data_IF_387654592392
#
_entry.id   IF_387654592392
#
_cell.length_a   1.000
_cell.length_b   1.000
_cell.length_c   1.000
_cell.angle_alpha   90.00
_cell.angle_beta   90.00
_cell.angle_gamma   90.00
#
_symmetry.space_group_name_H-M   'P 1'
#
loop_
_entity.id
_entity.type
_entity.pdbx_description
1 polymer ?
#
# COMPACT_ATOMS: atom_id res chain seq x y z
N UNK A 1 -21.77 -23.32 0.45
CA UNK A 1 -20.83 -23.22 0.99
C UNK A 1 -19.90 -24.80 1.28
N UNK A 2 -18.99 -24.25 0.53
CA UNK A 2 -18.07 -25.99 -0.05
C UNK A 2 -17.00 -25.82 0.84
N UNK A 3 -16.50 -27.24 1.60
CA UNK A 3 -16.24 -27.42 2.81
C UNK A 3 -14.55 -27.56 2.33
N UNK A 4 -14.13 -26.28 1.72
CA UNK A 4 -13.17 -26.08 2.48
C UNK A 4 -11.55 -26.34 3.11
N UNK A 5 -12.16 -26.44 4.18
CA UNK A 5 -11.61 -27.05 5.25
C UNK A 5 -10.86 -28.63 5.52
N UNK A 6 -11.55 -29.01 4.60
CA UNK A 6 -10.80 -30.63 4.52
C UNK A 6 -9.79 -30.99 3.53
N UNK A 7 -9.58 -30.06 3.06
CA UNK A 7 -8.04 -30.37 1.89
C UNK A 7 -6.94 -29.71 2.73
N UNK A 8 -7.04 -28.24 3.49
CA UNK A 8 -6.36 -27.70 4.29
C UNK A 8 -5.65 -28.74 5.46
N UNK A 9 -6.48 -29.12 6.00
CA UNK A 9 -6.19 -29.72 7.09
C UNK A 9 -5.58 -30.96 6.85
N UNK A 10 -5.69 -31.80 5.78
CA UNK A 10 -4.87 -32.89 5.17
C UNK A 10 -3.73 -32.51 4.82
N UNK A 11 -3.39 -31.31 3.65
CA UNK A 11 -2.00 -31.13 3.57
C UNK A 11 -1.35 -30.46 4.62
N UNK A 12 -1.58 -29.92 5.92
CA UNK A 12 -1.39 -29.27 7.24
C UNK A 12 -0.69 -30.67 7.90
N UNK A 13 -1.51 -31.73 7.88
CA UNK A 13 -1.06 -33.33 8.69
C UNK A 13 0.14 -33.86 7.71
N UNK A 14 0.10 -33.52 6.44
CA UNK A 14 1.25 -34.15 5.75
C UNK A 14 2.53 -33.47 6.33
N UNK A 15 2.33 -32.05 5.54
CA UNK A 15 3.76 -30.88 5.83
C UNK A 15 4.14 -31.19 7.28
N UNK A 16 3.40 -31.25 7.86
CA UNK A 16 4.22 -31.62 9.66
C UNK A 16 4.85 -32.77 9.56
N UNK A 17 3.93 -34.00 9.05
CA UNK A 17 4.92 -35.30 9.36
C UNK A 17 6.00 -35.21 7.82
N UNK A 18 6.00 -34.78 6.87
CA UNK A 18 6.91 -34.61 5.59
C UNK A 18 7.91 -33.62 5.83
N UNK A 19 7.68 -32.42 5.86
CA UNK A 19 8.65 -31.41 6.23
C UNK A 19 8.86 -31.19 7.39
N UNK A 20 8.80 -31.56 8.64
CA UNK A 20 8.95 -30.85 9.87
C UNK A 20 8.51 -29.63 9.89
N UNK A 21 7.40 -28.95 9.71
CA UNK A 21 6.71 -28.08 9.37
C UNK A 21 6.08 -26.81 11.11
N UNK A 22 7.06 -26.28 10.91
CA UNK A 22 6.61 -25.25 12.12
C UNK A 22 5.75 -24.01 11.68
N UNK A 23 5.05 -24.17 13.02
CA UNK A 23 3.87 -23.23 12.76
C UNK A 23 3.94 -21.94 13.51
N UNK A 24 4.95 -21.55 13.99
CA UNK A 24 5.61 -20.45 15.42
C UNK A 24 5.21 -19.16 14.44
N UNK A 25 5.80 -19.34 13.33
CA UNK A 25 5.57 -18.06 12.24
C UNK A 25 4.99 -17.98 10.90
N UNK A 26 3.92 -17.14 11.15
CA UNK A 26 2.88 -17.44 9.48
C UNK A 26 3.21 -15.79 9.20
N UNK A 27 3.15 -15.94 7.91
CA UNK A 27 3.45 -14.84 6.91
C UNK A 27 2.10 -15.31 6.14
N UNK A 28 1.11 -13.86 6.59
CA UNK A 28 -0.53 -13.72 6.00
C UNK A 28 -0.42 -12.11 4.47
N UNK A 29 -0.77 -12.62 3.39
CA UNK A 29 -1.10 -11.42 2.43
C UNK A 29 -2.11 -11.65 2.20
N UNK A 30 -2.83 -10.77 1.16
CA UNK A 30 -4.01 -10.66 0.78
C UNK A 30 -3.87 -10.15 -0.75
N UNK A 31 -4.42 -11.36 -1.53
CA UNK A 31 -4.64 -11.13 -3.07
C UNK A 31 -5.90 -10.63 -3.94
N UNK A 32 -5.68 -10.24 -4.99
CA UNK A 32 -6.96 -10.14 -5.53
C UNK A 32 -7.15 -10.81 -6.77
N UNK A 33 -7.91 -12.04 -7.36
CA UNK A 33 -8.34 -12.24 -8.37
C UNK A 33 -9.45 -11.63 -9.33
N UNK A 34 -9.46 -11.73 -10.79
CA UNK A 34 -10.46 -10.30 -11.40
C UNK A 34 -11.61 -11.89 -12.23
N UNK A 35 -12.71 -11.97 -12.36
CA UNK A 35 -13.29 -12.50 -13.66
C UNK A 35 -13.64 -12.04 -14.48
N UNK A 36 -13.45 -12.92 -16.00
CA UNK A 36 -13.33 -12.26 -17.10
C UNK A 36 -14.53 -12.26 -17.64
N UNK A 37 -15.64 -12.53 -16.58
CA UNK A 37 -16.97 -12.77 -17.16
C UNK A 37 -18.49 -12.37 -15.75
N UNK A 38 -19.11 -11.90 -16.14
CA UNK A 38 -20.29 -11.11 -15.16
C UNK A 38 -20.16 -11.95 -13.77
N UNK A 39 -19.94 -13.41 -13.74
CA UNK A 39 -19.46 -14.02 -12.64
C UNK A 39 -21.42 -13.91 -11.12
N UNK A 40 -22.19 -14.14 -12.39
CA UNK A 40 -23.34 -13.47 -11.30
C UNK A 40 -23.92 -14.46 -10.50
N UNK A 41 -23.37 -15.70 -10.76
CA UNK A 41 -23.62 -16.84 -9.11
C UNK A 41 -22.77 -16.58 -8.48
N UNK A 42 -21.95 -15.49 -8.00
CA UNK A 42 -20.44 -15.83 -6.83
C UNK A 42 -21.15 -14.58 -6.44
N UNK A 43 -22.02 -14.86 -4.95
CA UNK A 43 -21.76 -13.12 -4.06
C UNK A 43 -21.14 -12.38 -3.46
N UNK A 44 -20.25 -13.09 -3.66
CA UNK A 44 -18.54 -12.50 -3.27
C UNK A 44 -17.89 -11.72 -4.42
N UNK A 45 -18.24 -11.83 -5.53
CA UNK A 45 -17.68 -11.36 -6.61
C UNK A 45 -18.11 -9.98 -6.98
N UNK A 46 -17.42 -8.66 -6.02
CA UNK A 46 -17.90 -7.47 -6.21
C UNK A 46 -16.58 -6.50 -7.08
N UNK A 47 -16.78 -5.85 -7.38
CA UNK A 47 -16.08 -4.53 -7.81
C UNK A 47 -15.23 -3.97 -6.86
N UNK A 48 -13.78 -3.88 -7.02
CA UNK A 48 -13.24 -3.64 -5.95
C UNK A 48 -11.71 -2.83 -5.92
N UNK A 49 -10.74 -2.56 -5.40
CA UNK A 49 -9.63 -2.03 -6.11
C UNK A 49 -8.76 -2.93 -6.15
N UNK A 50 -8.58 -3.08 -7.71
CA UNK A 50 -8.38 -3.80 -8.39
C UNK A 50 -6.43 -4.19 -8.65
N UNK A 51 -5.58 -4.96 -8.13
CA UNK A 51 -4.46 -4.93 -8.07
C UNK A 51 -3.76 -5.05 -9.53
N UNK A 52 -4.62 -5.43 -10.46
CA UNK A 52 -4.68 -5.81 -11.96
C UNK A 52 -4.69 -5.24 -13.15
N UNK A 53 -4.95 -3.65 -12.48
CA UNK A 53 -5.85 -2.17 -12.87
C UNK A 53 -7.07 -3.14 -13.61
N UNK A 54 -8.05 -4.00 -13.79
CA UNK A 54 -9.12 -4.20 -14.10
C UNK A 54 -10.56 -3.82 -13.35
N UNK A 55 -10.15 -2.80 -12.84
CA UNK A 55 -11.64 -2.31 -12.04
C UNK A 55 -13.08 -2.07 -12.76
N UNK A 56 -12.77 -3.16 -14.22
CA UNK A 56 -13.95 -3.11 -15.01
C UNK A 56 -14.57 -4.53 -14.54
N UNK A 57 -13.28 -5.56 -13.80
CA UNK A 57 -14.33 -6.86 -13.86
C UNK A 57 -14.83 -6.93 -12.52
N UNK A 58 -15.44 -7.94 -11.59
CA UNK A 58 -15.88 -8.10 -10.33
C UNK A 58 -14.29 -9.02 -10.17
N UNK A 59 -14.31 -9.01 -9.01
CA UNK A 59 -13.01 -9.74 -8.31
C UNK A 59 -13.45 -10.87 -7.19
N UNK A 60 -12.76 -11.49 -6.47
CA UNK A 60 -12.58 -11.53 -5.40
C UNK A 60 -11.08 -11.29 -4.44
N UNK A 61 -11.06 -11.19 -2.95
CA UNK A 61 -10.12 -11.40 -2.58
C UNK A 61 -9.60 -12.56 -1.89
N UNK A 62 -8.26 -12.83 -2.05
CA UNK A 62 -7.80 -14.29 -0.69
C UNK A 62 -6.79 -13.97 0.01
N UNK A 63 -6.81 -14.30 0.91
CA UNK A 63 -6.10 -14.26 2.40
C UNK A 63 -5.41 -15.69 1.79
N UNK A 64 -4.36 -15.39 2.55
CA UNK A 64 -3.32 -16.72 2.10
C UNK A 64 -2.48 -16.67 3.67
N UNK A 65 -2.66 -17.54 4.18
CA UNK A 65 -1.19 -18.09 5.37
C UNK A 65 -0.62 -19.10 4.95
N UNK A 66 0.92 -18.80 4.99
CA UNK A 66 1.88 -19.51 4.85
C UNK A 66 2.70 -19.94 6.21
N UNK A 67 3.46 -20.95 6.26
CA UNK A 67 4.81 -20.99 6.86
C UNK A 67 5.72 -19.77 6.06
N UNK A 68 7.02 -20.13 7.43
CA UNK A 68 8.13 -19.54 6.97
C UNK A 68 8.76 -20.12 5.61
N UNK A 69 8.63 -21.50 5.40
CA UNK A 69 9.15 -21.59 4.30
C UNK A 69 8.40 -21.66 2.94
N UNK A 70 7.44 -20.99 3.26
CA UNK A 70 6.60 -21.08 2.03
C UNK A 70 5.12 -21.50 1.60
N UNK A 71 4.95 -22.53 2.67
CA UNK A 71 3.76 -23.62 2.73
C UNK A 71 2.49 -23.47 2.98
N UNK A 72 1.49 -23.39 2.30
CA UNK A 72 0.53 -22.88 2.12
C UNK A 72 -0.60 -23.56 3.19
N UNK A 73 -1.11 -23.18 4.61
CA UNK A 73 -1.66 -23.01 5.74
C UNK A 73 -2.67 -22.99 5.31
N UNK A 74 -3.45 -22.20 5.38
CA UNK A 74 -4.98 -21.62 5.19
C UNK A 74 -5.19 -20.63 4.22
N UNK A 75 -6.12 -20.40 3.54
CA UNK A 75 -6.86 -19.64 2.85
C UNK A 75 -8.05 -19.43 3.04
N UNK A 76 -8.67 -17.78 2.90
CA UNK A 76 -10.09 -17.15 3.03
C UNK A 76 -10.37 -16.45 1.64
N UNK A 77 -11.55 -17.12 1.35
CA UNK A 77 -12.16 -16.00 -0.05
C UNK A 77 -13.06 -15.25 0.83
N UNK A 78 -12.21 -13.39 0.81
CA UNK A 78 -13.63 -12.66 1.01
C UNK A 78 -14.02 -11.86 -0.07
N UNK A 79 -14.84 -11.45 -0.24
CA UNK A 79 -15.69 -9.86 -1.05
C UNK A 79 -14.44 -9.31 -1.78
N UNK A 80 -14.55 -9.18 -2.69
CA UNK A 80 -13.90 -8.35 -3.86
C UNK A 80 -13.77 -6.60 -3.90
N UNK A 81 -14.37 -6.49 -2.97
CA UNK A 81 -14.32 -4.85 -2.06
C UNK A 81 -14.37 -4.79 -0.98
N UNK A 82 -13.46 -5.93 -0.55
CA UNK A 82 -12.74 -5.90 1.06
C UNK A 82 -11.78 -5.27 1.23
N UNK A 83 -11.47 -4.63 1.94
CA UNK A 83 -10.15 -3.99 2.46
C UNK A 83 -9.48 -5.10 3.59
N UNK A 84 -7.85 -5.17 2.82
CA UNK A 84 -6.66 -6.20 3.71
C UNK A 84 -7.06 -5.63 5.31
N UNK A 85 -7.11 -4.56 5.54
CA UNK A 85 -6.50 -4.36 6.99
C UNK A 85 -8.23 -4.75 7.79
N UNK A 86 -9.44 -5.03 7.23
CA UNK A 86 -10.33 -6.20 7.66
C UNK A 86 -10.25 -6.79 8.03
N UNK A 87 -9.23 -7.99 6.89
CA UNK A 87 -9.47 -9.46 7.25
C UNK A 87 -8.58 -10.11 8.06
N UNK A 88 -7.60 -9.09 8.77
CA UNK A 88 -6.28 -9.97 9.88
C UNK A 88 -7.50 -10.26 10.94
N UNK A 89 -8.28 -9.99 11.78
CA UNK A 89 -9.09 -10.81 12.88
C UNK A 89 -9.48 -11.67 12.40
N UNK A 90 -10.25 -12.00 10.97
CA UNK A 90 -11.05 -12.91 10.69
C UNK A 90 -10.39 -14.70 10.48
N UNK A 91 -8.70 -13.85 9.82
CA UNK A 91 -7.73 -15.03 9.26
C UNK A 91 -7.22 -15.27 10.56
N UNK A 92 -6.86 -14.65 11.66
CA UNK A 92 -6.71 -15.03 13.23
C UNK A 92 -7.47 -16.15 14.16
N UNK A 93 -8.75 -15.65 14.01
CA UNK A 93 -9.86 -16.58 14.25
C UNK A 93 -10.15 -18.00 13.71
N UNK A 94 -10.11 -17.61 12.41
CA UNK A 94 -9.59 -18.67 11.22
C UNK A 94 -8.74 -19.58 11.91
N UNK A 95 -7.62 -19.59 12.33
CA UNK A 95 -6.67 -20.20 12.36
C UNK A 95 -6.49 -20.65 13.88
N UNK A 96 -6.80 -19.53 14.58
CA UNK A 96 -7.03 -20.26 16.17
C UNK A 96 -8.37 -21.74 15.82
N UNK A 97 -9.49 -21.48 15.49
CA UNK A 97 -10.17 -22.30 15.69
C UNK A 97 -9.45 -23.58 14.58
N UNK A 98 -8.96 -23.42 14.12
CA UNK A 98 -8.27 -24.83 12.96
C UNK A 98 -6.88 -25.32 14.04
N UNK A 99 -5.76 -24.10 14.50
CA UNK A 99 -4.91 -25.02 15.23
C UNK A 99 -4.50 -25.24 16.23
N UNK A 100 -5.76 -24.30 17.38
CA UNK A 100 -5.55 -23.75 18.52
C UNK A 100 -5.04 -22.63 18.86
N UNK A 101 -4.48 -22.21 19.83
CA UNK A 101 -3.66 -20.63 20.30
C UNK A 101 -2.44 -20.95 20.82
N UNK A 102 -1.51 -21.55 20.25
CA UNK A 102 -0.06 -21.38 20.67
C UNK A 102 0.41 -20.19 19.98
N UNK A 103 1.36 -19.65 20.75
CA UNK A 103 2.44 -18.37 20.71
C UNK A 103 2.48 -18.44 19.40
N UNK A 104 1.88 -17.54 18.29
CA UNK A 104 2.55 -17.25 16.67
C UNK A 104 3.30 -15.87 16.77
N UNK A 105 4.32 -16.07 15.82
CA UNK A 105 4.38 -14.42 15.07
C UNK A 105 4.02 -14.70 13.64
N UNK A 106 2.68 -13.45 14.38
CA UNK A 106 2.32 -13.06 12.65
C UNK A 106 3.31 -12.03 11.65
N UNK A 107 3.67 -12.49 10.40
CA UNK A 107 4.53 -11.29 9.27
C UNK A 107 3.02 -10.54 9.11
N UNK A 108 3.15 -9.70 9.04
CA UNK A 108 1.87 -8.69 8.02
C UNK A 108 2.57 -8.01 7.82
N UNK A 109 1.91 -7.09 6.37
CA UNK A 109 2.52 -5.88 5.18
C UNK A 109 1.99 -5.14 6.17
N UNK A 110 2.31 -3.43 5.63
CA UNK A 110 2.44 -2.73 6.22
C UNK A 110 0.83 -2.25 5.94
N UNK A 111 0.27 -2.50 4.80
CA UNK A 111 -1.56 -2.54 4.40
C UNK A 111 -2.53 -2.52 5.86
N UNK A 112 -2.32 -4.24 6.36
CA UNK A 112 -3.19 -4.55 7.09
C UNK A 112 -2.82 -3.78 8.70
N UNK A 113 -2.18 -2.86 9.16
CA UNK A 113 -1.73 -2.63 10.21
C UNK A 113 -2.65 -1.66 10.58
N UNK A 114 -3.28 -1.21 11.82
CA UNK A 114 -3.81 -0.51 12.64
C UNK A 114 -3.76 -1.29 14.27
N UNK A 115 -4.17 -0.06 15.17
CA UNK A 115 -4.26 -0.81 16.25
C UNK A 115 -5.11 -2.06 16.93
N UNK A 116 -6.03 -1.79 16.38
CA UNK A 116 -7.18 -2.80 16.34
C UNK A 116 -6.48 -4.38 16.37
N UNK A 117 -5.80 -4.62 14.94
CA UNK A 117 -5.22 -5.24 14.66
C UNK A 117 -3.97 -6.43 15.23
N UNK A 118 -3.32 -5.19 15.50
CA UNK A 118 -2.24 -5.08 16.75
C UNK A 118 -2.66 -5.74 18.30
N UNK A 119 -3.39 -5.19 18.73
CA UNK A 119 -4.51 -5.26 19.85
C UNK A 119 -5.12 -6.95 19.82
N UNK A 120 -5.26 -6.89 18.84
CA UNK A 120 -6.31 -8.58 18.72
C UNK A 120 -5.29 -9.98 18.64
N UNK A 121 -4.09 -9.46 18.00
CA UNK A 121 -3.18 -10.78 18.51
C UNK A 121 -2.67 -10.25 19.46
N UNK A 122 -2.47 -9.53 20.34
CA UNK A 122 -1.77 -9.14 21.68
C UNK A 122 -2.80 -10.04 22.53
N UNK A 123 -3.65 -9.30 23.08
CA UNK A 123 -4.71 -9.78 23.60
C UNK A 123 -4.95 -11.21 23.16
N UNK A 124 -4.60 -12.58 22.53
CA UNK A 124 -4.60 -13.51 21.73
C UNK A 124 -3.16 -14.53 22.03
N UNK A 125 -2.18 -13.45 22.64
CA UNK A 125 -1.06 -14.02 22.77
C UNK A 125 0.30 -14.04 21.47
N UNK A 126 -0.46 -13.51 20.89
CA UNK A 126 0.98 -13.36 19.54
C UNK A 126 1.61 -12.12 19.45
N UNK A 127 2.49 -13.19 18.86
CA UNK A 127 3.46 -11.74 18.43
C UNK A 127 3.44 -11.10 16.98
N UNK A 128 3.96 -10.18 16.18
CA UNK A 128 4.15 -9.65 15.60
C UNK A 128 5.32 -9.16 15.03
N UNK A 129 5.65 -9.25 13.66
CA UNK A 129 6.48 -8.40 12.62
C UNK A 129 5.53 -7.65 11.77
N UNK A 130 6.01 -6.73 11.80
CA UNK A 130 4.84 -5.59 10.46
C UNK A 130 5.46 -4.60 9.85
N UNK A 131 5.65 -4.24 8.48
CA UNK A 131 6.02 -2.61 8.22
C UNK A 131 5.19 -1.72 8.72
N UNK A 132 6.13 -0.55 9.22
CA UNK A 132 5.68 0.63 9.37
C UNK A 132 5.52 1.60 8.51
N UNK A 133 5.02 2.66 8.55
CA UNK A 133 4.47 3.81 7.99
C UNK A 133 5.85 4.52 7.58
N UNK A 134 6.01 5.13 6.68
CA UNK A 134 7.38 5.45 6.49
C UNK A 134 7.26 7.15 7.11
N UNK A 135 6.11 7.55 7.33
CA UNK A 135 6.11 8.87 8.53
C UNK A 135 7.07 8.49 9.82
N UNK A 136 6.39 7.79 10.25
CA UNK A 136 7.57 7.04 11.60
C UNK A 136 9.10 7.47 11.90
N UNK A 137 9.60 7.01 10.55
CA UNK A 137 10.80 6.91 10.20
C UNK A 137 11.89 8.33 10.34
N UNK A 138 11.25 9.08 11.08
CA UNK A 138 11.26 10.47 10.83
C UNK A 138 11.88 10.86 12.50
N UNK A 139 10.78 9.86 13.30
CA UNK A 139 11.24 9.77 14.69
C UNK A 139 12.60 9.06 15.28
N UNK A 140 13.17 8.43 13.96
CA UNK A 140 14.53 7.60 14.16
C UNK A 140 15.64 8.49 13.23
N UNK A 141 15.46 9.48 13.33
CA UNK A 141 16.50 10.56 11.98
C UNK A 141 17.95 10.19 12.85
N UNK A 142 17.93 10.50 14.36
CA UNK A 142 19.47 10.06 15.01
C UNK A 142 19.56 8.99 15.03
N UNK A 143 18.98 7.85 15.16
CA UNK A 143 19.81 6.51 15.10
C UNK A 143 19.98 6.09 13.90
N UNK A 144 19.26 6.62 12.55
CA UNK A 144 19.57 6.21 11.45
C UNK A 144 20.99 7.10 11.22
N UNK A 145 21.25 8.13 11.03
CA UNK A 145 22.43 8.88 11.44
C UNK A 145 23.50 8.10 12.17
N UNK A 146 23.53 7.81 13.38
CA UNK A 146 24.33 6.92 14.61
C UNK A 146 24.94 5.93 13.42
N UNK A 147 26.50 5.76 13.73
CA UNK A 147 26.82 4.44 12.94
C UNK A 147 27.17 3.20 13.92
N UNK A 148 26.75 3.80 15.31
CA UNK A 148 26.45 2.77 16.42
C UNK A 148 25.55 1.56 15.89
N UNK A 149 26.19 0.43 16.65
CA UNK A 149 24.86 -0.73 16.79
C UNK A 149 24.33 -1.32 15.54
N UNK A 150 25.03 -1.09 14.06
CA UNK A 150 24.48 -1.62 13.11
C UNK A 150 24.89 -3.33 13.09
N UNK A 151 24.51 -4.15 12.54
CA UNK A 151 24.56 -5.62 12.89
C UNK A 151 24.21 -6.00 11.28
N UNK A 152 25.17 -6.25 10.62
CA UNK A 152 25.00 -7.22 9.41
C UNK A 152 24.64 -8.54 9.34
N UNK A 153 23.50 -8.57 8.73
CA UNK A 153 22.41 -9.96 8.95
C UNK A 153 22.47 -10.32 7.44
N UNK A 154 22.89 -9.45 6.42
CA UNK A 154 22.81 -10.39 5.11
C UNK A 154 23.92 -9.43 4.45
N UNK A 155 24.49 -9.69 2.98
CA UNK A 155 25.26 -8.83 2.42
C UNK A 155 23.99 -7.70 1.97
N UNK A 156 25.00 -6.31 2.15
CA UNK A 156 24.15 -5.41 1.58
C UNK A 156 22.97 -5.37 2.66
N UNK A 157 22.55 -5.83 3.89
CA UNK A 157 21.70 -5.87 4.66
C UNK A 157 22.11 -5.63 6.09
N UNK A 158 21.88 -4.06 6.61
CA UNK A 158 22.32 -3.81 8.19
C UNK A 158 21.26 -3.59 8.51
N UNK A 159 21.00 -3.81 9.86
CA UNK A 159 19.53 -3.91 10.97
C UNK A 159 20.13 -2.96 12.18
N UNK A 160 19.42 -2.19 12.91
CA UNK A 160 19.46 -1.76 14.77
C UNK A 160 18.30 -1.81 14.99
N UNK A 161 18.15 -2.11 15.85
CA UNK A 161 17.08 -2.28 17.11
C UNK A 161 17.25 -1.04 17.83
N UNK A 162 15.67 -1.05 17.69
CA UNK A 162 15.42 0.61 18.68
C UNK A 162 14.07 0.22 19.45
N UNK A 163 14.03 1.44 20.57
CA UNK A 163 12.84 1.07 21.58
C UNK A 163 12.11 1.64 20.99
N UNK A 164 10.63 1.39 20.72
CA UNK A 164 9.42 2.24 20.71
C UNK A 164 9.59 3.39 21.62
N UNK A 165 8.69 4.21 21.33
CA UNK A 165 8.47 5.86 21.93
C UNK A 165 7.35 5.71 23.06
N UNK A 166 6.82 4.44 23.15
CA UNK A 166 6.25 3.96 24.69
C UNK A 166 6.66 2.64 25.42
N UNK A 167 8.31 1.74 24.71
CA UNK A 167 8.58 1.49 25.10
C UNK A 167 8.01 -0.51 25.04
N UNK A 168 7.20 -0.31 24.67
CA UNK A 168 6.22 -1.68 24.46
C UNK A 168 6.37 -2.40 22.71
N UNK A 169 7.15 -1.70 22.01
CA UNK A 169 7.68 -2.31 21.13
C UNK A 169 8.82 -2.34 20.50
N UNK A 170 9.67 -3.06 20.17
CA UNK A 170 11.27 -2.73 19.57
C UNK A 170 10.83 -2.45 17.89
N UNK A 171 11.53 -1.39 17.27
CA UNK A 171 11.63 -0.94 16.09
C UNK A 171 12.93 -1.77 15.35
N UNK A 172 12.67 -2.28 14.32
CA UNK A 172 14.08 -2.96 13.67
C UNK A 172 13.86 -1.74 12.67
N UNK A 173 15.40 -1.11 12.51
CA UNK A 173 15.64 0.37 11.24
C UNK A 173 16.64 -1.19 10.00
N UNK A 174 16.16 -0.84 8.98
CA UNK A 174 16.75 -1.80 8.45
C UNK A 174 17.60 -0.49 7.10
N UNK A 175 18.89 -0.84 6.83
CA UNK A 175 19.73 -0.24 5.70
C UNK A 175 20.09 -1.50 4.81
N UNK A 176 19.51 -0.97 3.07
CA UNK A 176 19.51 -1.74 2.07
C UNK A 176 20.40 -1.37 1.11
N UNK A 177 21.92 -1.81 0.76
CA UNK A 177 22.42 -1.29 -0.18
C UNK A 177 21.47 -1.38 -1.62
N UNK A 178 20.45 -2.44 -1.92
CA UNK A 178 19.69 -2.69 -2.91
C UNK A 178 19.22 -1.87 -3.15
N UNK A 179 18.26 -1.11 -2.40
CA UNK A 179 17.28 0.07 -1.92
C UNK A 179 18.06 0.96 -2.19
N UNK A 180 18.57 1.78 -1.42
CA UNK A 180 19.62 2.83 -1.66
C UNK A 180 20.19 3.55 -3.10
N UNK A 181 20.72 1.97 -4.10
CA UNK A 181 20.75 2.01 -5.22
C UNK A 181 19.58 2.51 -6.06
N UNK A 182 18.12 1.89 -5.69
CA UNK A 182 16.82 1.85 -6.72
C UNK A 182 16.32 3.54 -6.17
N UNK A 183 16.73 4.06 -4.78
CA UNK A 183 16.21 5.43 -4.47
C UNK A 183 16.89 6.03 -5.36
N UNK A 184 18.13 5.79 -5.37
CA UNK A 184 19.21 6.98 -6.31
C UNK A 184 18.89 7.38 -7.51
N UNK A 185 18.91 5.75 -8.34
CA UNK A 185 18.40 5.66 -9.71
C UNK A 185 16.89 6.50 -10.17
N UNK A 186 16.18 6.46 -8.96
CA UNK A 186 14.57 6.55 -9.36
C UNK A 186 15.05 8.61 -8.96
N UNK A 187 15.53 8.96 -7.92
CA UNK A 187 15.30 10.46 -7.90
C UNK A 187 16.53 11.34 -8.76
N UNK A 188 17.50 10.44 -9.49
CA UNK A 188 18.26 10.91 -10.96
C UNK A 188 17.36 11.10 -12.24
N UNK A 189 16.34 9.95 -11.92
CA UNK A 189 15.18 9.67 -13.46
C UNK A 189 14.46 11.47 -12.72
N UNK A 190 13.55 11.03 -11.80
CA UNK A 190 13.07 12.65 -11.38
C UNK A 190 13.71 13.72 -11.85
N UNK A 191 14.74 14.45 -11.22
CA UNK A 191 15.79 15.26 -11.53
C UNK A 191 15.76 15.95 -13.59
N UNK A 192 16.35 14.06 -13.80
CA UNK A 192 16.04 14.70 -15.24
C UNK A 192 15.11 15.24 -15.69
N UNK A 193 13.80 14.51 -15.66
CA UNK A 193 12.43 14.84 -16.10
C UNK A 193 11.91 16.29 -15.82
N UNK A 194 12.18 17.16 -14.67
CA UNK A 194 12.41 18.29 -14.13
C UNK A 194 13.26 19.20 -14.90
N UNK A 195 14.58 18.87 -15.38
CA UNK A 195 15.42 19.41 -15.86
C UNK A 195 14.42 19.71 -17.59
N UNK A 196 14.12 18.74 -18.09
CA UNK A 196 13.62 18.36 -19.58
C UNK A 196 12.41 18.88 -19.33
N UNK A 197 11.82 19.55 -18.26
CA UNK A 197 10.46 20.20 -18.07
C UNK A 197 10.48 21.76 -18.48
N UNK A 198 11.80 22.17 -17.45
CA UNK A 198 12.48 23.49 -17.27
C UNK A 198 12.59 24.10 -18.65
N UNK A 199 13.62 23.18 -19.14
CA UNK A 199 13.93 23.46 -20.51
C UNK A 199 13.04 23.63 -21.93
N UNK A 200 11.89 22.84 -21.91
CA UNK A 200 10.56 22.88 -22.58
C UNK A 200 10.04 24.21 -22.14
N UNK A 201 10.02 24.73 -21.30
CA UNK A 201 8.96 25.75 -20.70
C UNK A 201 10.09 26.86 -21.28
N UNK A 202 11.28 27.35 -21.06
CA UNK A 202 11.89 28.06 -21.19
C UNK A 202 12.38 28.62 -22.79
N UNK A 203 12.29 27.35 -23.68
CA UNK A 203 11.89 27.76 -25.11
C UNK A 203 10.45 28.03 -25.69
N UNK A 204 9.69 27.68 -24.96
CA UNK A 204 8.43 27.93 -25.12
C UNK A 204 8.17 29.25 -24.54
N UNK A 205 8.48 30.06 -23.92
CA UNK A 205 8.66 31.62 -23.33
C UNK A 205 9.52 32.18 -24.19
N UNK A 206 10.72 31.75 -24.59
CA UNK A 206 11.87 32.03 -25.57
C UNK A 206 11.12 32.85 -26.84
N UNK A 207 10.39 31.76 -27.57
CA UNK A 207 8.95 31.63 -28.59
C UNK A 207 8.28 32.41 -28.68
N UNK A 208 7.28 32.56 -27.28
CA UNK A 208 6.50 33.61 -27.16
C UNK A 208 6.91 34.77 -27.03
N UNK A 209 8.50 35.04 -26.97
CA UNK A 209 8.95 36.26 -27.00
C UNK A 209 9.43 36.90 -28.56
N UNK A 210 9.27 36.22 -29.50
CA UNK A 210 9.87 36.05 -30.60
C UNK A 210 8.46 36.47 -31.54
N UNK A 211 7.23 35.74 -31.62
CA UNK A 211 6.02 35.71 -32.26
C UNK A 211 5.91 37.46 -31.87
N UNK A 212 5.54 38.35 -33.23
CA UNK A 212 5.57 39.66 -33.14
C UNK A 212 3.91 39.79 -32.57
N UNK A 213 3.49 40.66 -31.60
CA UNK A 213 2.25 40.64 -31.37
C UNK A 213 1.26 40.95 -32.41
N UNK A 214 0.27 40.17 -32.30
CA UNK A 214 -1.05 40.74 -33.68
C UNK A 214 -1.06 42.14 -33.33
N UNK A 215 -0.72 43.08 -34.54
CA UNK A 215 -0.96 44.53 -34.82
C UNK A 215 -2.57 44.08 -34.21
N UNK A 216 -2.95 45.11 -33.25
CA UNK A 216 -4.59 45.26 -33.07
C UNK A 216 -5.01 45.96 -34.48
N UNK A 217 -6.12 45.20 -35.15
CA UNK A 217 -6.17 46.38 -35.99
C UNK A 217 -7.21 47.12 -35.33
N UNK A 218 -7.25 48.77 -35.83
CA UNK A 218 -8.11 49.66 -35.06
C UNK A 218 -9.69 48.94 -35.67
N UNK A 219 -10.17 48.98 -34.58
CA UNK A 219 -11.91 48.89 -34.59
C UNK A 219 -12.25 50.04 -35.69
N UNK A 220 -12.42 49.98 -36.60
CA UNK A 220 -13.19 50.70 -37.96
C UNK A 220 -14.23 50.97 -37.10
N UNK A 221 -14.96 51.84 -36.64
CA UNK A 221 -15.86 52.57 -35.97
C UNK A 221 -17.15 52.62 -37.17
N UNK A 222 -18.11 51.70 -37.90
CA UNK A 222 -19.15 52.09 -38.30
C UNK A 222 -20.26 52.20 -37.63
N UNK A 223 -20.23 54.08 -37.44
CA UNK A 223 -21.51 54.42 -36.68
C UNK A 223 -21.93 54.00 -35.23
N UNK A 224 -21.71 55.24 -34.28
CA UNK A 224 -22.13 55.42 -33.05
C UNK A 224 -23.27 54.58 -32.63
N UNK A 225 -23.40 53.69 -31.98
CA UNK A 225 -24.37 52.72 -30.92
C UNK A 225 -23.95 51.35 -30.69
N UNK A 226 -23.03 50.78 -29.56
CA UNK A 226 -23.60 50.11 -29.24
C UNK A 226 -22.74 49.78 -27.79
N UNK A 227 -23.09 50.21 -26.87
CA UNK A 227 -22.90 49.75 -25.34
C UNK A 227 -22.65 48.08 -25.34
N UNK A 228 -21.54 47.62 -25.55
CA UNK A 228 -21.31 46.53 -24.51
C UNK A 228 -21.27 46.55 -23.44
N UNK A 229 -22.48 46.02 -22.54
CA UNK A 229 -22.90 46.03 -21.20
C UNK A 229 -21.95 44.19 -20.86
N UNK A 230 -20.67 44.37 -20.15
CA UNK A 230 -20.07 43.15 -19.58
C UNK A 230 -21.69 42.38 -18.67
N UNK A 231 -21.57 41.14 -18.95
CA UNK A 231 -22.10 40.09 -18.03
C UNK A 231 -21.57 40.52 -16.31
N UNK A 232 -22.50 40.38 -15.18
CA UNK A 232 -21.81 40.74 -14.05
C UNK A 232 -21.09 39.16 -13.78
N UNK A 233 -19.99 38.89 -13.08
CA UNK A 233 -19.66 37.98 -12.66
C UNK A 233 -20.72 37.23 -11.66
N UNK A 234 -20.78 36.19 -10.78
CA UNK A 234 -21.27 35.47 -10.21
C UNK A 234 -21.24 36.07 -8.52
N UNK A 235 -22.27 36.55 -8.39
CA UNK A 235 -22.19 37.17 -6.45
C UNK A 235 -21.47 35.77 -5.88
N UNK A 236 -20.73 36.35 -5.05
CA UNK A 236 -20.28 35.31 -3.52
C UNK A 236 -21.63 35.38 -2.70
N UNK A 237 -21.90 33.98 -2.25
CA UNK A 237 -22.78 33.94 -1.07
C UNK A 237 -21.90 34.57 0.10
N UNK A 238 -22.92 35.52 0.81
CA UNK A 238 -21.97 35.66 2.52
C UNK A 238 -22.85 35.21 3.51
N UNK A 239 -22.03 34.59 4.26
CA UNK A 239 -22.20 33.57 5.46
C UNK A 239 -23.15 34.64 5.95
N UNK A 240 -24.11 34.29 6.48
CA UNK A 240 -24.82 34.52 7.79
C UNK A 240 -24.91 33.86 8.75
N UNK A 241 -24.42 33.65 10.31
CA UNK A 241 -24.43 33.39 11.54
C UNK A 241 -24.48 31.63 11.93
#
# INVERSE_FOLDING_TARGET
MGDGGGHCDHFTKRFTTLFDAKYDLLLYDVTSTYFEGEAAQNDQAKRGHSRDKRSDCKQVCIGLVVTREGLPVAYEVFDGNRNDVTTVQEIVESMETRYGRPERIWVLDRGMVNPENLTCIRERQGHYIVGTPKQMLKSYETQLVEESDWSQVQDGLEVKLCDGPEGKETFVLCRSAARRGKELAMHERFEKRIEEGLAQLSRRLEGAKKEPQPRRRPLQDPSGENRTRWPAGPESPVEQE
#
